data_IF_575353078178
#
_entry.id   IF_575353078178
#
_cell.length_a   1.000
_cell.length_b   1.000
_cell.length_c   1.000
_cell.angle_alpha   90.00
_cell.angle_beta   90.00
_cell.angle_gamma   90.00
#
_symmetry.space_group_name_H-M   'P 1'
#
loop_
_entity.id
_entity.type
_entity.pdbx_description
1 polymer ?
#
# COMPACT_ATOMS: atom_id res chain seq x y z
N UNK A 1 25.68 -29.80 -2.21
CA UNK A 1 25.17 -28.75 -2.89
C UNK A 1 24.47 -27.84 -2.00
N UNK A 2 24.24 -27.02 -1.78
CA UNK A 2 22.99 -26.43 -1.49
C UNK A 2 22.23 -25.82 -2.13
N UNK A 3 20.71 -26.40 -2.20
CA UNK A 3 19.77 -26.54 -2.73
C UNK A 3 18.89 -25.30 -2.68
N UNK A 4 19.49 -24.43 -3.68
CA UNK A 4 18.89 -22.71 -3.53
C UNK A 4 16.76 -23.24 -3.51
N UNK A 5 16.13 -22.60 -2.15
CA UNK A 5 15.30 -23.00 -2.18
C UNK A 5 14.26 -22.01 -3.06
N UNK A 6 13.62 -21.99 -3.59
CA UNK A 6 12.57 -21.69 -4.44
C UNK A 6 11.51 -20.23 -3.71
N UNK A 7 11.81 -19.29 -3.44
CA UNK A 7 10.77 -18.16 -2.70
C UNK A 7 9.59 -17.95 -3.31
N UNK A 8 9.20 -18.38 -4.44
CA UNK A 8 7.54 -18.52 -5.09
C UNK A 8 7.26 -19.85 -4.24
N UNK A 9 7.92 -20.85 -4.32
CA UNK A 9 7.26 -22.07 -3.45
C UNK A 9 7.31 -21.86 -2.10
N UNK A 10 7.81 -21.34 -1.23
CA UNK A 10 7.55 -21.05 -0.20
C UNK A 10 6.74 -19.73 -0.03
N UNK A 11 6.72 -18.84 -0.50
CA UNK A 11 5.01 -18.05 -0.46
C UNK A 11 4.28 -18.29 -0.77
N UNK A 12 4.06 -19.53 -2.07
CA UNK A 12 2.68 -19.98 -2.28
C UNK A 12 2.37 -21.14 -1.20
N UNK A 13 3.19 -21.88 -0.69
CA UNK A 13 3.03 -22.48 0.59
C UNK A 13 2.35 -21.65 1.91
N UNK A 14 2.93 -20.57 2.03
CA UNK A 14 2.48 -19.28 3.10
C UNK A 14 0.80 -18.77 2.33
N UNK A 15 1.29 -18.94 1.02
CA UNK A 15 -0.13 -18.62 0.67
C UNK A 15 -1.63 -18.95 0.97
N UNK A 16 -1.94 -20.64 0.61
CA UNK A 16 -2.02 -21.85 0.78
C UNK A 16 -2.74 -21.77 2.22
N UNK A 17 -1.91 -21.73 3.05
CA UNK A 17 -2.33 -21.84 4.52
C UNK A 17 -2.78 -20.22 5.14
N UNK A 18 -2.57 -19.57 4.75
CA UNK A 18 -3.40 -18.17 4.99
C UNK A 18 -4.72 -18.11 4.14
N UNK A 19 -5.26 -19.00 3.31
CA UNK A 19 -6.19 -18.96 2.70
C UNK A 19 -7.19 -20.30 3.13
N UNK A 20 -6.42 -20.73 3.64
CA UNK A 20 -7.37 -21.88 4.62
C UNK A 20 -7.99 -21.12 6.23
N UNK A 21 -7.49 -19.99 6.21
CA UNK A 21 -7.97 -18.88 7.50
C UNK A 21 -8.67 -18.13 7.60
N UNK A 22 -8.38 -17.27 6.13
CA UNK A 22 -9.52 -16.48 5.34
C UNK A 22 -9.84 -16.27 4.37
N UNK A 23 -10.88 -15.91 4.68
CA UNK A 23 -12.26 -16.37 3.64
C UNK A 23 -12.95 -14.97 3.77
N UNK A 24 -13.33 -14.34 2.38
CA UNK A 24 -14.34 -13.03 2.27
C UNK A 24 -15.58 -13.46 1.90
N UNK A 25 -16.40 -12.61 2.82
CA UNK A 25 -17.94 -13.04 2.97
C UNK A 25 -18.54 -11.58 2.57
N UNK A 26 -19.68 -11.18 1.87
CA UNK A 26 -20.34 -9.99 1.40
C UNK A 26 -20.08 -9.16 2.47
N UNK A 27 -20.27 -9.45 3.61
CA UNK A 27 -20.47 -8.32 4.74
C UNK A 27 -18.70 -7.97 5.11
N UNK A 28 -18.28 -9.07 4.81
CA UNK A 28 -16.58 -8.87 5.30
C UNK A 28 -15.79 -8.97 4.09
N UNK A 29 -15.58 -8.79 3.21
CA UNK A 29 -14.83 -8.99 2.05
C UNK A 29 -13.24 -9.35 2.22
N UNK A 30 -12.19 -9.98 1.38
CA UNK A 30 -11.26 -9.97 1.29
C UNK A 30 -10.64 -9.25 0.29
N UNK A 31 -9.22 -8.20 1.16
CA UNK A 31 -8.41 -7.53 0.45
C UNK A 31 -7.34 -8.50 0.06
N UNK A 32 -6.80 -8.94 -1.04
CA UNK A 32 -6.29 -9.55 -1.81
C UNK A 32 -5.36 -8.55 -2.17
N UNK A 33 -3.62 -8.94 -1.94
CA UNK A 33 -2.37 -7.81 -2.39
C UNK A 33 -1.31 -9.50 -3.11
N UNK A 34 -1.44 -8.59 -4.23
CA UNK A 34 -0.81 -9.05 -4.86
C UNK A 34 0.71 -8.24 -5.41
N UNK A 35 1.90 -8.73 -5.80
CA UNK A 35 2.79 -7.98 -5.82
C UNK A 35 3.67 -8.54 -7.53
N UNK A 36 3.92 -7.75 -8.11
CA UNK A 36 5.11 -8.05 -9.11
C UNK A 36 5.89 -7.08 -8.90
N UNK A 37 6.97 -7.42 -9.98
CA UNK A 37 8.60 -6.73 -10.48
C UNK A 37 8.26 -5.46 -10.17
N UNK A 38 7.82 -4.65 -11.14
CA UNK A 38 7.37 -3.39 -11.32
C UNK A 38 6.28 -2.74 -10.76
N UNK A 39 4.76 -3.56 -10.62
CA UNK A 39 3.50 -3.39 -9.94
C UNK A 39 3.35 -3.50 -8.61
N UNK A 40 2.10 -2.91 -8.18
CA UNK A 40 1.28 -3.69 -6.88
C UNK A 40 0.00 -3.54 -7.62
N UNK A 41 -0.89 -4.62 -7.27
CA UNK A 41 -2.65 -4.80 -7.59
C UNK A 41 -3.16 -4.86 -6.05
N UNK A 42 -4.12 -4.84 -5.40
CA UNK A 42 -5.41 -4.45 -4.55
C UNK A 42 -6.62 -4.96 -5.24
N UNK A 43 -7.14 -6.04 -4.77
CA UNK A 43 -8.51 -6.54 -5.20
C UNK A 43 -9.73 -6.66 -3.43
N UNK A 44 -10.78 -6.39 -3.74
CA UNK A 44 -11.35 -6.83 -2.85
C UNK A 44 -12.54 -7.64 -3.19
N UNK A 45 -12.84 -8.66 -2.85
CA UNK A 45 -13.19 -10.03 -3.48
C UNK A 45 -13.84 -10.78 -2.31
N UNK A 46 -15.40 -11.09 -2.60
CA UNK A 46 -16.49 -11.78 -2.11
C UNK A 46 -16.22 -13.35 -2.33
N UNK A 47 -15.40 -14.12 -1.79
CA UNK A 47 -14.60 -15.39 -2.07
C UNK A 47 -16.82 -16.03 -1.92
N UNK A 48 -17.75 -15.75 -1.02
CA UNK A 48 -18.71 -16.49 -1.46
C UNK A 48 -19.71 -17.14 -2.61
N UNK A 49 -19.47 -15.20 -3.31
CA UNK A 49 -20.16 -15.18 -5.19
C UNK A 49 -19.27 -15.27 -6.06
N UNK A 50 -17.48 -15.80 -5.54
CA UNK A 50 -16.23 -15.48 -6.67
C UNK A 50 -16.37 -14.24 -6.73
N UNK A 51 -16.83 -13.33 -6.26
CA UNK A 51 -16.48 -11.92 -7.32
C UNK A 51 -15.64 -11.09 -6.89
N UNK A 52 -14.98 -10.13 -7.68
CA UNK A 52 -14.01 -9.00 -7.37
C UNK A 52 -15.26 -8.45 -7.22
N UNK A 53 -15.54 -7.24 -6.04
CA UNK A 53 -16.31 -5.97 -5.53
C UNK A 53 -15.61 -4.92 -5.86
N UNK A 54 -13.88 -4.84 -5.91
CA UNK A 54 -13.06 -3.37 -6.19
C UNK A 54 -11.70 -3.67 -6.86
N UNK A 55 -11.08 -3.33 -7.37
CA UNK A 55 -9.72 -3.43 -8.02
C UNK A 55 -8.84 -2.12 -7.73
N UNK A 56 -7.90 -1.90 -7.72
CA UNK A 56 -6.49 -1.07 -7.85
C UNK A 56 -5.51 -1.32 -8.31
N UNK A 57 -4.76 -1.18 -9.31
CA UNK A 57 -3.42 -1.25 -9.81
C UNK A 57 -2.66 -0.28 -10.18
N UNK A 58 -1.67 -0.52 -9.58
CA UNK A 58 -0.08 1.18 -9.88
C UNK A 58 -0.05 0.61 -11.48
N UNK A 59 -0.45 -0.23 -12.28
CA UNK A 59 -0.57 0.04 -13.88
C UNK A 59 -1.83 0.97 -14.10
N UNK A 60 -2.78 1.32 -13.75
CA UNK A 60 -3.86 2.35 -14.28
C UNK A 60 -3.12 3.46 -14.02
N UNK A 61 -3.56 4.21 -15.21
CA UNK A 61 -2.91 5.68 -15.82
C UNK A 61 -3.65 7.03 -15.05
N UNK A 62 -4.88 6.84 -13.96
CA UNK A 62 -4.88 7.38 -12.99
C UNK A 62 -4.37 7.83 -12.24
N UNK A 63 -3.30 6.12 -11.74
CA UNK A 63 -2.83 6.40 -10.19
C UNK A 63 -1.41 6.74 -10.67
N UNK A 64 -1.15 7.01 -12.10
CA UNK A 64 0.36 7.01 -12.54
C UNK A 64 0.30 8.52 -12.49
N UNK A 65 1.53 8.75 -11.27
CA UNK A 65 1.86 10.23 -11.20
C UNK A 65 0.96 11.16 -10.45
N UNK A 66 0.00 10.29 -9.54
CA UNK A 66 -0.55 10.73 -8.70
C UNK A 66 0.27 11.00 -7.28
N UNK A 67 1.03 12.03 -7.06
CA UNK A 67 1.86 11.72 -5.61
C UNK A 67 0.88 11.46 -4.72
N UNK A 68 1.52 10.76 -3.40
CA UNK A 68 0.60 10.67 -2.07
C UNK A 68 0.07 12.05 -1.68
N UNK A 69 -1.27 12.62 -1.92
CA UNK A 69 -1.82 13.41 -1.08
C UNK A 69 -1.52 13.35 0.59
N UNK A 70 -0.43 13.82 1.09
CA UNK A 70 -1.04 13.87 2.59
C UNK A 70 -2.09 14.46 3.49
N UNK A 71 -2.43 13.84 3.93
CA UNK A 71 -4.12 14.00 5.12
C UNK A 71 -3.91 15.68 4.83
N UNK A 72 -4.83 16.97 4.67
CA UNK A 72 -4.60 17.90 4.79
C UNK A 72 -5.36 18.00 6.59
N UNK A 73 -4.44 17.64 7.76
CA UNK A 73 -4.62 18.57 8.49
C UNK A 73 -5.01 19.80 8.60
N UNK A 74 -6.13 20.58 9.01
CA UNK A 74 -7.42 21.87 9.09
C UNK A 74 -6.14 22.58 9.65
N UNK A 75 -5.79 23.37 9.34
CA UNK A 75 -4.89 24.61 9.84
C UNK A 75 -5.99 25.16 10.80
N UNK A 76 -5.21 24.99 12.10
CA UNK A 76 -5.54 26.41 13.32
C UNK A 76 -4.03 26.83 13.38
N UNK A 77 -3.81 28.13 13.19
CA UNK A 77 -2.38 28.92 13.60
C UNK A 77 -3.47 29.48 14.68
N UNK A 78 -3.10 30.74 15.30
CA UNK A 78 -1.27 31.23 15.30
C UNK A 78 -0.87 31.75 16.93
N UNK A 79 0.37 31.75 16.24
CA UNK A 79 1.82 33.05 16.89
C UNK A 79 2.21 32.24 18.37
N UNK A 80 3.66 32.51 18.39
CA UNK A 80 4.32 33.45 18.62
C UNK A 80 6.05 32.82 18.79
N UNK A 81 6.75 33.81 18.13
CA UNK A 81 8.45 33.76 18.54
C UNK A 81 8.33 34.45 19.70
N UNK A 82 10.15 34.34 20.69
CA UNK A 82 11.18 34.03 19.99
C UNK A 82 12.02 33.58 20.09
N UNK A 83 13.06 32.89 19.79
CA UNK A 83 14.71 33.73 20.15
C UNK A 83 15.43 32.37 21.07
N UNK A 84 16.70 31.96 20.35
CA UNK A 84 18.17 31.92 20.36
C UNK A 84 18.93 31.10 21.42
N UNK A 85 19.67 30.22 20.10
CA UNK A 85 20.58 29.26 20.60
C UNK A 85 21.28 28.58 19.73
N UNK A 86 22.45 29.60 19.36
CA UNK A 86 23.70 29.05 18.31
C UNK A 86 24.08 27.14 18.28
N UNK A 87 24.71 26.96 17.18
CA UNK A 87 26.24 25.99 16.94
C UNK A 87 26.13 24.55 16.59
N UNK A 88 26.45 24.48 15.84
CA UNK A 88 27.10 22.98 15.53
C UNK A 88 27.13 22.76 13.80
N UNK A 89 27.71 23.25 12.69
CA UNK A 89 28.03 22.92 11.78
C UNK A 89 27.78 21.01 11.23
N UNK A 90 27.55 20.86 10.05
CA UNK A 90 28.26 19.77 9.56
C UNK A 90 27.26 19.59 8.10
N UNK A 91 27.58 20.23 6.97
CA UNK A 91 26.59 19.72 6.02
C UNK A 91 27.40 18.61 5.49
N UNK A 92 26.35 17.55 5.13
CA UNK A 92 27.01 16.87 3.61
C UNK A 92 25.76 16.74 2.80
N UNK A 93 25.62 17.78 2.12
CA UNK A 93 24.86 17.78 0.77
C UNK A 93 25.38 16.62 -0.14
N UNK A 94 24.53 15.16 -0.43
CA UNK A 94 24.54 14.58 -2.14
C UNK A 94 23.66 14.84 -2.30
N UNK A 95 23.40 16.65 -2.94
CA UNK A 95 22.48 16.42 -4.35
C UNK A 95 22.75 15.17 -5.12
N UNK A 96 21.51 14.41 -5.15
CA UNK A 96 21.48 12.96 -6.12
C UNK A 96 20.56 13.94 -7.46
N UNK A 97 21.65 14.28 -7.93
CA UNK A 97 20.98 14.33 -9.53
C UNK A 97 19.73 13.39 -10.46
N UNK A 98 18.77 14.42 -10.52
CA UNK A 98 18.08 14.40 -11.27
C UNK A 98 18.14 13.58 -12.69
N UNK A 99 17.96 12.36 -12.61
CA UNK A 99 18.81 11.72 -14.36
C UNK A 99 17.08 11.89 -14.49
N UNK A 100 16.67 11.74 -16.08
CA UNK A 100 15.97 11.18 -16.66
C UNK A 100 14.55 10.81 -16.37
N UNK A 101 13.00 11.29 -16.56
CA UNK A 101 12.35 10.45 -15.84
C UNK A 101 12.04 9.02 -16.08
N UNK A 102 12.48 8.29 -15.07
CA UNK A 102 12.44 7.11 -14.74
C UNK A 102 10.96 6.44 -14.88
N UNK A 103 10.37 6.00 -15.95
CA UNK A 103 8.76 5.46 -15.64
C UNK A 103 8.57 5.33 -14.49
N UNK A 104 7.84 6.04 -13.72
CA UNK A 104 7.73 5.48 -12.09
C UNK A 104 7.07 4.46 -12.26
N UNK A 105 8.13 3.43 -11.83
CA UNK A 105 7.79 1.75 -11.32
C UNK A 105 6.59 2.33 -10.00
N UNK A 106 5.62 1.69 -10.05
CA UNK A 106 4.05 1.67 -9.33
C UNK A 106 4.83 0.60 -8.06
N UNK A 107 5.74 -0.01 -8.48
CA UNK A 107 6.10 -1.23 -7.66
C UNK A 107 7.14 -0.62 -6.05
N UNK A 108 7.24 0.46 -6.37
CA UNK A 108 7.66 1.03 -5.05
C UNK A 108 7.26 1.48 -3.48
N UNK A 109 7.15 2.17 -2.64
CA UNK A 109 6.24 2.14 -0.85
C UNK A 109 6.03 3.56 -1.53
N UNK A 110 5.51 4.63 -2.13
CA UNK A 110 4.77 5.53 -2.64
C UNK A 110 3.91 5.37 -3.70
N UNK A 111 4.14 4.39 -4.34
CA UNK A 111 2.76 3.64 -5.44
C UNK A 111 2.30 2.44 -4.30
N UNK A 112 2.79 1.78 -3.37
CA UNK A 112 2.23 1.19 -2.44
C UNK A 112 1.16 1.77 -1.37
N UNK A 113 1.23 2.82 -1.12
CA UNK A 113 0.72 3.94 -0.21
C UNK A 113 -0.43 4.65 -1.09
N UNK A 114 -0.09 4.95 -2.66
CA UNK A 114 -1.16 5.21 -3.19
C UNK A 114 -2.60 4.66 -3.49
N UNK A 115 -2.09 3.04 -3.74
CA UNK A 115 -2.98 1.73 -4.01
C UNK A 115 -3.92 1.72 -3.09
N UNK A 116 -3.19 1.54 -1.46
CA UNK A 116 -3.61 2.01 -0.11
C UNK A 116 -4.88 2.42 -0.42
N UNK A 117 -4.54 3.96 -0.61
CA UNK A 117 -5.50 4.87 -0.63
C UNK A 117 -6.52 4.89 -1.58
N UNK A 118 -6.46 4.18 -3.14
CA UNK A 118 -7.30 4.35 -3.94
C UNK A 118 -8.23 3.52 -3.66
N UNK A 119 -7.87 2.06 -3.29
CA UNK A 119 -8.56 0.87 -3.19
C UNK A 119 -9.43 1.08 -1.93
N UNK A 120 -9.05 1.91 -0.94
CA UNK A 120 -10.23 1.73 0.30
C UNK A 120 -11.35 3.38 0.11
N UNK A 121 -10.95 4.30 -1.08
CA UNK A 121 -11.67 5.30 -1.65
C UNK A 121 -12.60 4.44 -2.25
N UNK A 122 -12.49 3.54 -2.95
CA UNK A 122 -13.09 3.05 -4.09
C UNK A 122 -14.17 2.09 -3.43
N UNK A 123 -13.49 1.63 -1.98
CA UNK A 123 -14.69 0.59 -1.50
C UNK A 123 -15.44 1.29 -0.58
N UNK A 124 -15.09 2.47 0.15
CA UNK A 124 -16.16 2.96 0.60
C UNK A 124 -17.12 3.77 -0.31
N UNK A 125 -17.03 4.01 -1.70
CA UNK A 125 -17.95 4.45 -2.16
C UNK A 125 -19.10 3.23 -2.73
N UNK A 126 -18.74 1.87 -2.19
CA UNK A 126 -19.76 0.80 -2.72
C UNK A 126 -20.16 0.68 -0.85
N UNK A 127 -19.47 1.37 -0.28
CA UNK A 127 -20.18 1.16 0.98
C UNK A 127 -19.45 -0.09 1.89
N UNK A 128 -18.40 -0.30 1.11
CA UNK A 128 -17.43 -1.42 2.51
C UNK A 128 -16.72 -0.44 2.93
N UNK A 129 -16.72 -0.59 4.59
CA UNK A 129 -15.74 -0.45 5.48
C UNK A 129 -14.86 -1.58 6.06
N UNK A 130 -15.60 -2.48 6.13
CA UNK A 130 -14.78 -3.70 7.06
C UNK A 130 -14.43 -4.83 5.85
N UNK A 131 -13.03 -5.53 6.19
CA UNK A 131 -12.42 -5.69 5.12
C UNK A 131 -11.60 -7.17 5.86
N UNK A 132 -10.93 -8.19 5.28
CA UNK A 132 -10.21 -9.25 5.83
C UNK A 132 -8.91 -8.92 5.13
N UNK A 133 -7.94 -8.63 5.76
CA UNK A 133 -6.66 -8.70 5.22
C UNK A 133 -6.02 -9.68 3.99
N UNK A 134 -5.77 -10.02 3.41
CA UNK A 134 -4.94 -11.08 2.70
C UNK A 134 -3.30 -10.56 2.25
N UNK A 135 -2.48 -11.05 2.71
CA UNK A 135 -1.10 -10.59 2.74
C UNK A 135 -0.55 -11.47 1.49
N UNK A 136 -1.17 -12.48 0.64
CA UNK A 136 -0.76 -12.82 -0.10
C UNK A 136 0.57 -14.16 -0.14
N UNK A 137 0.88 -14.28 1.25
CA UNK A 137 2.10 -15.23 1.54
C UNK A 137 3.24 -13.78 1.65
N UNK A 138 3.30 -12.70 1.27
CA UNK A 138 4.28 -11.78 1.88
C UNK A 138 4.71 -11.55 2.91
N UNK A 139 5.44 -11.38 3.75
CA UNK A 139 6.14 -10.74 4.34
C UNK A 139 5.38 -9.25 4.87
N UNK A 140 4.85 -9.45 6.15
CA UNK A 140 4.05 -7.67 6.27
C UNK A 140 5.05 -7.36 7.10
N UNK A 141 5.70 -6.29 5.83
CA UNK A 141 6.61 -5.34 6.17
C UNK A 141 6.82 -4.23 4.67
N UNK A 142 7.74 -3.61 4.67
CA UNK A 142 7.56 -2.27 3.06
C UNK A 142 6.38 -1.95 2.88
N UNK A 143 6.19 -2.39 1.60
CA UNK A 143 5.41 -2.11 0.67
C UNK A 143 3.96 -2.81 0.87
N UNK A 144 3.68 -4.13 1.70
CA UNK A 144 2.85 -4.49 2.12
C UNK A 144 2.23 -3.62 3.04
N UNK A 145 2.97 -4.03 4.05
CA UNK A 145 3.04 -2.17 5.49
C UNK A 145 2.53 -1.42 4.92
N UNK A 146 3.11 -0.63 3.96
CA UNK A 146 2.33 0.12 3.88
C UNK A 146 1.22 1.37 2.88
N UNK A 147 1.27 -0.35 2.08
CA UNK A 147 -0.70 -0.29 1.30
C UNK A 147 -1.27 -0.20 2.39
N UNK A 148 -1.43 -1.43 3.89
CA UNK A 148 -2.13 -1.78 4.72
C UNK A 148 -2.36 -0.59 5.63
N UNK A 149 -1.08 0.25 5.89
CA UNK A 149 -1.32 1.58 6.53
C UNK A 149 -2.13 2.73 5.84
N UNK A 150 -1.76 2.87 4.86
CA UNK A 150 -2.61 3.97 4.15
C UNK A 150 -4.33 3.57 3.83
N UNK A 151 -4.48 2.27 3.51
CA UNK A 151 -5.82 2.12 3.36
C UNK A 151 -6.43 2.12 4.73
N UNK A 152 -5.78 1.92 5.94
CA UNK A 152 -6.57 1.99 7.49
C UNK A 152 -6.81 3.54 7.59
N UNK A 153 -5.43 4.31 7.14
CA UNK A 153 -5.39 5.91 7.18
C UNK A 153 -6.67 6.43 6.47
N UNK A 154 -6.98 5.40 5.18
CA UNK A 154 -8.23 6.50 4.34
C UNK A 154 -9.16 5.31 4.82
N UNK A 155 -9.42 4.66 6.14
CA UNK A 155 -10.94 4.11 6.80
C UNK A 155 -11.63 3.01 6.31
N UNK A 156 -10.50 1.85 5.92
CA UNK A 156 -10.99 0.73 5.75
C UNK A 156 -10.25 -0.07 6.99
N UNK A 157 -11.06 -0.79 7.98
CA UNK A 157 -11.13 -1.47 8.72
C UNK A 157 -10.73 -2.94 8.72
N UNK A 158 -9.65 -3.75 9.23
CA UNK A 158 -9.04 -5.08 9.20
C UNK A 158 -8.28 -5.21 10.11
#
# INVERSE_FOLDING_TARGET
>A
MIQRTNKNEIRWRIHKRIRHKVRGTGERPRLAVFRSLSHIYAQIIDDTKGQTLVAAASSEESLRGAAPTAPTAPAEAPAAKPAKGEKGEKEKKTAKKAGPAAKASGGNLAGAKLIGQAIANRAKEKGIKRVVFDRGGYIYHGRIKALADAAREAGLEF
#
